data_IF_721872332065
#
_entry.id   IF_721872332065
#
_cell.length_a   1.000
_cell.length_b   1.000
_cell.length_c   1.000
_cell.angle_alpha   90.00
_cell.angle_beta   90.00
_cell.angle_gamma   90.00
#
_symmetry.space_group_name_H-M   'P 1'
#
loop_
_entity.id
_entity.type
_entity.pdbx_description
1 polymer ?
#
# COMPACT_ATOMS: atom_id res chain seq x y z
N UNK A 1 -55.30 18.28 19.94
CA UNK A 1 -56.56 18.25 19.08
C UNK A 1 -55.90 17.34 18.10
N UNK A 2 -56.44 15.91 17.41
CA UNK A 2 -57.17 15.20 16.77
C UNK A 2 -56.26 14.15 15.64
N UNK A 3 -55.56 13.20 16.58
CA UNK A 3 -54.74 12.09 15.56
C UNK A 3 -55.87 11.38 14.37
N UNK A 4 -55.37 11.67 12.96
CA UNK A 4 -56.19 10.51 12.55
C UNK A 4 -55.86 8.92 12.15
N UNK A 5 -56.37 7.84 12.25
CA UNK A 5 -56.00 6.68 12.20
C UNK A 5 -55.74 6.45 10.69
N UNK A 6 -54.79 5.68 10.54
CA UNK A 6 -54.51 3.95 9.44
C UNK A 6 -55.59 3.41 9.05
N UNK A 7 -56.27 2.79 8.09
CA UNK A 7 -57.09 1.69 8.20
C UNK A 7 -55.97 0.41 7.98
N UNK A 8 -56.40 -0.78 8.56
CA UNK A 8 -55.58 -1.96 8.22
C UNK A 8 -56.39 -2.53 7.43
N UNK A 9 -55.42 -3.44 6.11
CA UNK A 9 -55.81 -4.10 5.08
C UNK A 9 -55.57 -5.67 5.92
N UNK A 10 -56.92 -6.04 5.37
CA UNK A 10 -56.65 -7.74 5.69
C UNK A 10 -56.21 -8.44 4.36
N UNK A 11 -55.77 -9.71 4.66
CA UNK A 11 -55.34 -10.87 4.06
C UNK A 11 -56.29 -11.84 3.55
N UNK A 12 -56.51 -12.17 1.99
CA UNK A 12 -57.70 -13.34 2.14
C UNK A 12 -57.37 -14.38 2.02
N UNK A 13 -57.61 -15.13 2.73
CA UNK A 13 -57.53 -16.86 2.56
C UNK A 13 -57.14 -17.67 1.58
N UNK A 14 -55.99 -19.03 1.61
CA UNK A 14 -56.40 -20.12 0.23
C UNK A 14 -57.42 -20.36 0.22
N UNK A 15 -57.55 -21.04 -1.40
CA UNK A 15 -58.62 -21.91 -1.81
C UNK A 15 -57.80 -23.26 -1.75
N UNK A 16 -58.91 -24.13 -1.64
CA UNK A 16 -58.44 -25.30 -1.70
C UNK A 16 -58.39 -26.11 -2.95
N UNK A 17 -57.64 -26.91 -3.95
CA UNK A 17 -58.51 -27.16 -4.91
C UNK A 17 -59.28 -28.40 -5.12
N UNK A 18 -59.68 -28.68 -6.19
CA UNK A 18 -61.12 -29.99 -6.16
C UNK A 18 -60.81 -30.84 -6.81
N UNK A 19 -60.88 -31.81 -6.12
CA UNK A 19 -60.50 -33.07 -7.07
C UNK A 19 -61.59 -33.67 -8.31
N UNK A 20 -60.80 -34.11 -9.44
CA UNK A 20 -61.53 -34.41 -10.38
C UNK A 20 -60.85 -36.15 -10.94
N UNK A 21 -62.09 -37.09 -11.21
CA UNK A 21 -61.88 -38.55 -10.86
C UNK A 21 -61.66 -38.89 -12.47
N UNK A 22 -61.17 -40.23 -12.11
CA UNK A 22 -60.32 -40.57 -13.24
C UNK A 22 -60.97 -41.74 -14.40
N UNK A 23 -60.69 -41.66 -15.49
CA UNK A 23 -61.95 -43.16 -15.93
C UNK A 23 -60.97 -43.81 -16.11
N UNK A 24 -60.97 -44.90 -16.11
CA UNK A 24 -60.38 -46.36 -16.22
C UNK A 24 -60.13 -46.62 -17.50
N UNK A 25 -59.12 -47.43 -18.05
CA UNK A 25 -58.69 -48.17 -19.29
C UNK A 25 -57.87 -48.51 -20.02
N UNK A 26 -56.82 -49.22 -19.61
CA UNK A 26 -56.17 -49.85 -20.75
C UNK A 26 -54.67 -50.38 -20.27
N UNK A 27 -54.84 -51.89 -19.98
CA UNK A 27 -53.61 -52.52 -20.00
C UNK A 27 -52.96 -52.73 -21.19
N UNK A 28 -51.12 -51.86 -21.35
CA UNK A 28 -50.36 -52.77 -22.14
C UNK A 28 -49.26 -53.50 -21.20
N UNK A 29 -49.07 -53.83 -21.41
CA UNK A 29 -47.83 -54.70 -20.96
C UNK A 29 -46.24 -54.30 -21.79
N UNK A 30 -45.80 -53.78 -20.87
CA UNK A 30 -44.30 -52.76 -21.13
C UNK A 30 -43.36 -53.91 -20.85
N UNK A 31 -42.26 -54.31 -21.46
CA UNK A 31 -41.07 -54.86 -21.40
C UNK A 31 -40.06 -53.77 -20.38
N UNK A 32 -39.75 -54.23 -19.10
CA UNK A 32 -38.56 -53.97 -18.39
C UNK A 32 -37.31 -53.84 -19.10
N UNK A 33 -36.71 -52.76 -20.11
CA UNK A 33 -35.41 -52.72 -19.98
C UNK A 33 -34.49 -51.88 -19.26
N UNK A 34 -34.13 -52.88 -18.60
CA UNK A 34 -33.14 -52.56 -17.36
C UNK A 34 -31.80 -51.78 -18.23
N UNK A 35 -31.42 -50.51 -17.99
CA UNK A 35 -30.77 -50.00 -18.87
C UNK A 35 -30.10 -49.51 -17.52
N UNK A 36 -28.74 -50.22 -17.19
CA UNK A 36 -27.71 -50.15 -16.41
C UNK A 36 -26.82 -48.58 -16.72
N UNK A 37 -27.46 -47.87 -15.70
CA UNK A 37 -26.83 -46.38 -16.26
C UNK A 37 -25.38 -46.93 -15.06
N UNK A 38 -24.24 -46.77 -15.94
CA UNK A 38 -22.95 -46.87 -14.96
C UNK A 38 -23.18 -45.73 -14.65
N UNK A 39 -23.06 -45.15 -13.36
CA UNK A 39 -22.35 -43.61 -13.05
C UNK A 39 -20.60 -43.64 -12.99
N UNK A 40 -20.42 -42.84 -14.13
CA UNK A 40 -19.00 -42.97 -14.16
C UNK A 40 -18.54 -41.78 -13.08
N UNK A 41 -17.60 -42.26 -12.13
CA UNK A 41 -17.41 -40.76 -11.46
C UNK A 41 -16.51 -39.68 -12.06
N UNK A 42 -17.48 -38.68 -11.92
CA UNK A 42 -16.81 -37.37 -12.50
C UNK A 42 -15.23 -36.96 -11.64
N UNK A 43 -14.37 -37.10 -11.80
CA UNK A 43 -12.94 -37.08 -10.88
C UNK A 43 -12.79 -35.48 -10.92
N UNK A 44 -13.21 -34.79 -10.35
CA UNK A 44 -12.87 -33.65 -10.73
C UNK A 44 -10.72 -33.63 -10.60
N UNK A 45 -10.18 -33.59 -11.21
CA UNK A 45 -8.73 -33.34 -11.04
C UNK A 45 -8.82 -31.41 -10.55
N UNK A 46 -8.26 -31.27 -9.24
CA UNK A 46 -8.11 -29.99 -9.36
C UNK A 46 -6.62 -30.17 -10.02
N UNK A 47 -7.21 -29.22 -10.36
CA UNK A 47 -5.31 -28.07 -11.19
C UNK A 47 -4.24 -27.47 -10.38
N UNK A 48 -3.13 -27.98 -10.21
CA UNK A 48 -1.99 -27.48 -9.46
C UNK A 48 -2.22 -26.02 -9.32
N UNK A 49 -2.61 -25.44 -8.61
CA UNK A 49 -2.54 -24.26 -8.38
C UNK A 49 -1.00 -23.84 -8.85
N UNK A 50 -1.17 -23.08 -9.92
CA UNK A 50 0.34 -22.50 -10.32
C UNK A 50 1.10 -21.89 -9.47
N UNK A 51 2.48 -22.67 -8.67
CA UNK A 51 2.90 -21.73 -8.13
C UNK A 51 3.90 -19.96 -8.99
N UNK A 52 3.37 -19.24 -7.66
CA UNK A 52 3.92 -17.76 -8.25
C UNK A 52 5.31 -18.29 -8.78
N UNK A 53 5.75 -17.56 -9.76
CA UNK A 53 6.99 -17.31 -10.38
C UNK A 53 7.65 -16.05 -9.95
N UNK A 54 7.03 -15.39 -8.86
CA UNK A 54 7.27 -13.95 -8.54
C UNK A 54 8.72 -13.82 -7.17
N UNK A 55 9.97 -13.80 -7.66
CA UNK A 55 10.83 -13.65 -6.72
C UNK A 55 11.10 -11.99 -6.14
N UNK A 56 10.66 -11.80 -4.90
CA UNK A 56 10.24 -10.49 -4.65
C UNK A 56 11.29 -10.05 -3.36
N UNK A 57 12.13 -8.78 -3.70
CA UNK A 57 12.61 -8.12 -2.90
C UNK A 57 12.19 -6.94 -2.40
N UNK A 58 11.93 -6.28 -1.16
CA UNK A 58 11.08 -4.94 -1.24
C UNK A 58 12.65 -3.93 -0.51
N UNK A 59 13.13 -3.04 -0.78
CA UNK A 59 14.26 -2.55 -0.14
C UNK A 59 13.59 -0.73 0.30
N UNK A 60 14.39 0.04 1.13
CA UNK A 60 14.35 1.23 1.23
C UNK A 60 14.43 1.40 2.71
N UNK A 61 13.70 2.60 2.95
CA UNK A 61 13.62 3.68 4.21
C UNK A 61 12.67 3.12 4.86
N UNK A 62 12.24 3.80 6.20
CA UNK A 62 11.58 3.22 7.72
C UNK A 62 9.91 3.72 6.73
N UNK A 63 9.77 3.99 5.72
CA UNK A 63 8.35 4.01 4.43
C UNK A 63 8.24 2.72 4.27
N UNK A 64 9.21 2.35 3.12
CA UNK A 64 9.52 0.88 2.88
C UNK A 64 8.96 -0.53 3.89
N UNK A 65 9.94 0.06 5.49
CA UNK A 65 9.95 -0.98 6.34
C UNK A 65 8.63 -1.17 7.50
N UNK A 66 7.78 0.38 7.32
CA UNK A 66 6.75 -0.01 7.72
C UNK A 66 6.75 1.01 9.34
N UNK A 67 7.65 1.51 9.57
CA UNK A 67 8.02 2.44 10.85
C UNK A 67 6.13 2.95 10.84
N UNK A 68 5.96 3.16 12.11
CA UNK A 68 4.65 3.71 12.39
C UNK A 68 3.21 2.59 12.81
N UNK A 69 3.50 1.73 11.62
CA UNK A 69 2.47 0.73 11.77
C UNK A 69 2.26 -0.48 12.42
N UNK A 70 3.53 -0.10 13.37
CA UNK A 70 3.13 -1.49 14.66
C UNK A 70 3.42 -2.56 13.66
N UNK A 71 3.47 -3.58 15.21
CA UNK A 71 3.80 -5.45 14.60
C UNK A 71 5.01 -5.56 14.34
N UNK A 72 5.98 -5.07 15.25
CA UNK A 72 7.20 -5.11 14.29
C UNK A 72 8.29 -6.71 14.73
N UNK A 73 8.91 -6.98 13.56
CA UNK A 73 9.67 -8.21 13.68
C UNK A 73 10.12 -8.20 14.46
N UNK A 74 10.86 -7.00 15.45
CA UNK A 74 12.39 -6.59 15.91
C UNK A 74 13.53 -6.27 15.20
N UNK A 75 14.62 -5.55 16.15
CA UNK A 75 15.28 -5.62 15.68
C UNK A 75 15.29 -3.58 15.16
N UNK A 76 16.78 -3.08 14.63
CA UNK A 76 16.58 -1.58 14.50
C UNK A 76 16.27 -1.41 13.13
N UNK A 77 15.47 -2.06 12.52
CA UNK A 77 14.97 -1.89 10.93
C UNK A 77 13.57 -1.10 11.20
N UNK A 78 12.79 -1.63 12.06
CA UNK A 78 11.61 -1.46 12.40
C UNK A 78 10.32 -2.25 11.48
N UNK A 79 11.37 -3.24 11.00
CA UNK A 79 10.22 -4.13 9.64
C UNK A 79 8.71 -4.65 10.18
N UNK A 80 7.47 -3.79 9.61
CA UNK A 80 6.38 -4.08 9.93
C UNK A 80 5.94 -5.60 9.50
N UNK A 81 4.62 -5.91 9.81
CA UNK A 81 4.30 -7.10 9.42
C UNK A 81 2.62 -6.52 8.84
N UNK A 82 2.36 -5.06 9.19
CA UNK A 82 1.76 -4.50 8.23
C UNK A 82 2.33 -3.43 7.38
N UNK A 83 3.63 -3.63 6.71
CA UNK A 83 4.31 -2.57 6.09
C UNK A 83 3.59 -3.24 4.23
N UNK A 84 3.51 -2.66 3.25
CA UNK A 84 3.09 -2.13 2.21
C UNK A 84 3.45 -3.59 1.68
N UNK A 85 4.58 -3.89 1.65
CA UNK A 85 5.37 -5.32 0.89
C UNK A 85 5.13 -6.71 1.81
N UNK A 86 5.13 -6.72 3.11
CA UNK A 86 4.41 -7.45 3.29
C UNK A 86 3.18 -7.88 3.40
N UNK A 87 2.41 -7.10 3.55
CA UNK A 87 0.69 -7.19 3.15
C UNK A 87 0.86 -7.48 1.45
N UNK A 88 1.50 -7.47 0.46
CA UNK A 88 1.43 -7.79 -0.56
C UNK A 88 2.42 -9.40 -0.66
N UNK A 89 2.79 -9.63 -0.07
CA UNK A 89 3.59 -10.77 0.18
C UNK A 89 2.74 -11.90 0.29
N UNK A 90 2.17 -11.44 1.68
CA UNK A 90 0.94 -12.42 2.04
C UNK A 90 -0.01 -12.72 1.78
N UNK A 91 -0.45 -11.41 0.33
CA UNK A 91 -1.95 -11.96 -0.31
C UNK A 91 -1.32 -12.76 -1.58
N UNK A 92 -0.32 -12.28 -1.86
CA UNK A 92 -0.14 -13.03 -3.33
C UNK A 92 1.04 -14.26 -3.23
N UNK A 93 1.44 -14.59 -2.33
CA UNK A 93 2.39 -15.60 -1.76
C UNK A 93 3.38 -15.95 -2.86
N UNK A 94 4.44 -15.29 -3.53
CA UNK A 94 5.20 -15.07 -4.08
C UNK A 94 6.49 -16.50 -3.45
N UNK A 95 7.05 -17.42 -4.74
CA UNK A 95 8.12 -17.83 -4.62
C UNK A 95 9.18 -17.69 -4.03
N UNK A 96 9.20 -16.43 -3.73
CA UNK A 96 10.83 -16.11 -2.12
C UNK A 96 10.31 -14.38 -2.25
N UNK A 97 10.71 -14.50 -0.61
CA UNK A 97 10.31 -13.03 -0.63
C UNK A 97 11.37 -12.46 0.51
N UNK A 98 11.94 -11.38 0.30
CA UNK A 98 13.00 -11.10 0.88
C UNK A 98 12.76 -9.76 1.50
N UNK A 99 12.73 -9.02 2.91
CA UNK A 99 12.45 -8.03 3.31
C UNK A 99 13.45 -7.06 4.26
N UNK A 100 14.26 -6.30 2.85
CA UNK A 100 15.41 -5.57 3.00
C UNK A 100 15.34 -4.54 4.21
N UNK A 101 14.22 -3.46 3.91
CA UNK A 101 13.70 -2.13 3.57
C UNK A 101 13.94 -1.57 5.42
N UNK A 102 14.69 -0.64 5.76
CA UNK A 102 15.51 -0.58 7.16
C UNK A 102 15.39 0.57 7.44
N UNK A 103 14.68 1.26 8.69
CA UNK A 103 14.32 2.55 8.98
C UNK A 103 15.85 3.33 8.96
N UNK A 104 15.49 4.56 8.61
CA UNK A 104 16.33 5.56 8.65
C UNK A 104 17.32 5.47 7.07
N UNK A 105 17.34 4.46 6.71
CA UNK A 105 18.44 4.20 5.49
C UNK A 105 18.25 5.36 4.21
N UNK A 106 19.43 5.64 4.12
CA UNK A 106 20.09 6.83 2.69
C UNK A 106 19.71 5.59 1.43
N UNK A 107 20.13 6.26 0.47
CA UNK A 107 20.68 5.39 -0.50
C UNK A 107 21.55 4.48 -0.46
N UNK A 108 22.80 5.01 -0.10
CA UNK A 108 24.52 4.84 0.71
C UNK A 108 23.80 3.35 1.36
N UNK A 109 22.51 3.32 2.28
CA UNK A 109 22.78 2.17 2.81
C UNK A 109 21.79 0.95 2.29
N UNK A 110 21.55 1.37 1.67
CA UNK A 110 20.74 0.30 0.56
C UNK A 110 21.46 -0.47 -0.64
N UNK A 111 22.89 0.76 -0.89
CA UNK A 111 23.57 -0.58 -1.77
C UNK A 111 24.58 -0.92 -0.90
N UNK A 112 24.89 -0.59 0.14
CA UNK A 112 25.32 -1.10 1.15
C UNK A 112 25.04 -2.96 2.14
N UNK A 113 23.96 -2.47 2.05
CA UNK A 113 24.02 -3.06 3.09
C UNK A 113 21.94 -3.89 2.73
N UNK A 114 20.95 -3.50 1.32
CA UNK A 114 20.63 -4.22 0.98
C UNK A 114 20.08 -4.97 0.18
N UNK A 115 21.05 -4.54 -1.08
CA UNK A 115 20.81 -4.73 -2.34
C UNK A 115 21.68 -6.27 -2.96
N UNK A 116 22.42 -6.88 -1.30
CA UNK A 116 22.67 -8.17 -1.85
C UNK A 116 21.64 -8.96 -1.78
N UNK A 117 20.14 -8.80 -1.54
CA UNK A 117 19.81 -10.05 -1.43
C UNK A 117 18.79 -10.18 -3.01
N UNK A 118 19.46 -8.87 -3.98
CA UNK A 118 19.00 -9.39 -5.45
C UNK A 118 19.53 -10.13 -6.02
N UNK A 119 19.56 -10.73 -6.54
CA UNK A 119 20.08 -11.83 -7.94
C UNK A 119 19.29 -12.34 -9.28
N UNK A 120 20.36 -12.52 -10.42
CA UNK A 120 19.39 -12.95 -11.40
C UNK A 120 18.13 -13.58 -11.58
N UNK A 121 17.35 -14.12 -10.90
CA UNK A 121 15.98 -14.61 -10.65
C UNK A 121 14.79 -13.82 -9.90
N UNK A 122 15.63 -12.73 -9.32
CA UNK A 122 14.55 -11.73 -8.77
C UNK A 122 13.64 -10.82 -9.75
N UNK A 123 12.36 -10.89 -9.79
CA UNK A 123 11.34 -10.39 -10.66
C UNK A 123 10.55 -9.21 -10.24
N UNK A 124 10.92 -8.98 -8.83
CA UNK A 124 10.11 -7.91 -8.37
C UNK A 124 10.60 -7.22 -7.53
N UNK A 125 11.46 -5.91 -7.52
CA UNK A 125 11.14 -5.06 -6.16
C UNK A 125 10.69 -3.98 -5.88
N UNK A 126 10.66 -3.65 -4.94
CA UNK A 126 9.81 -2.41 -4.17
C UNK A 126 10.80 -1.73 -3.69
N UNK A 127 10.79 -0.02 -3.31
CA UNK A 127 11.74 0.53 -3.20
C UNK A 127 11.05 2.17 -2.92
N UNK A 128 11.70 2.57 -1.33
CA UNK A 128 11.19 3.75 -1.21
C UNK A 128 12.26 4.27 -0.33
N UNK A 129 12.30 5.24 -0.95
CA UNK A 129 14.39 5.97 -0.56
C UNK A 129 13.95 7.15 -1.02
N UNK A 130 15.08 8.19 -0.48
CA UNK A 130 15.62 9.02 -1.01
C UNK A 130 15.37 10.90 0.42
N UNK A 131 14.55 10.65 1.31
CA UNK A 131 13.81 11.04 2.64
C UNK A 131 15.34 11.43 3.50
N UNK A 132 15.75 10.15 3.63
CA UNK A 132 16.94 10.52 4.80
C UNK A 132 17.81 11.18 3.98
N UNK A 133 17.94 10.69 2.48
CA UNK A 133 19.32 11.29 1.78
C UNK A 133 19.51 13.10 1.82
N UNK A 134 18.65 13.62 2.34
CA UNK A 134 17.98 15.21 2.18
C UNK A 134 17.96 15.86 3.52
N UNK A 135 18.21 14.34 4.78
CA UNK A 135 18.23 14.58 6.14
C UNK A 135 16.57 15.09 6.83
N UNK A 136 15.56 14.48 6.00
CA UNK A 136 14.26 13.99 7.07
C UNK A 136 13.83 14.45 8.18
N UNK A 137 14.67 13.46 9.01
CA UNK A 137 14.55 13.71 10.52
C UNK A 137 14.60 15.07 10.87
N UNK A 138 16.15 15.45 10.60
CA UNK A 138 16.33 16.74 11.30
C UNK A 138 15.87 18.10 10.90
N UNK A 139 15.20 17.85 9.37
CA UNK A 139 14.15 19.08 8.98
C UNK A 139 12.66 19.13 10.03
N UNK A 140 12.32 17.56 10.05
CA UNK A 140 10.96 17.82 10.73
C UNK A 140 11.37 17.81 12.34
N UNK A 141 12.11 17.57 13.01
CA UNK A 141 12.72 18.32 14.40
C UNK A 141 12.54 19.23 13.90
N UNK A 142 13.40 20.40 12.81
CA UNK A 142 13.77 21.61 13.15
C UNK A 142 12.10 22.29 12.82
N UNK A 143 11.27 21.72 12.03
CA UNK A 143 9.90 22.35 11.69
C UNK A 143 8.83 21.94 12.98
N UNK A 144 9.12 21.14 14.09
CA UNK A 144 8.30 20.71 15.34
C UNK A 144 8.85 21.72 16.39
N UNK A 145 10.18 22.18 16.84
CA UNK A 145 11.11 22.42 17.82
C UNK A 145 11.21 23.69 17.19
N UNK A 146 11.34 24.26 16.45
CA UNK A 146 12.03 25.49 15.67
C UNK A 146 10.60 26.93 15.48
N UNK A 147 11.11 28.14 15.61
CA UNK A 147 10.36 28.59 14.38
C UNK A 147 9.74 28.56 13.48
N UNK A 148 8.68 29.43 12.79
CA UNK A 148 8.52 29.24 11.30
C UNK A 148 9.41 29.33 10.06
N UNK A 149 10.75 30.49 10.29
CA UNK A 149 11.70 30.53 9.44
C UNK A 149 12.78 29.72 9.57
N UNK A 150 12.66 28.85 11.05
CA UNK A 150 14.03 28.01 11.15
C UNK A 150 13.32 26.37 9.92
N UNK A 151 11.82 26.45 10.37
CA UNK A 151 11.23 25.43 9.33
C UNK A 151 11.30 25.75 7.82
N UNK A 152 10.99 26.52 7.36
CA UNK A 152 10.73 27.07 5.92
C UNK A 152 12.51 26.94 5.54
N UNK A 153 13.59 27.74 6.10
CA UNK A 153 14.84 27.69 5.77
C UNK A 153 15.48 26.09 5.85
N UNK A 154 14.95 25.25 6.77
CA UNK A 154 15.96 23.79 7.02
C UNK A 154 14.84 22.88 5.37
N UNK A 155 13.43 23.04 5.52
CA UNK A 155 13.53 22.76 4.28
C UNK A 155 13.77 23.55 2.57
N UNK A 156 13.80 24.14 2.64
CA UNK A 156 14.76 25.32 1.20
C UNK A 156 16.14 24.63 1.27
N UNK A 157 16.73 24.23 2.22
CA UNK A 157 17.54 23.80 2.32
C UNK A 157 17.84 21.82 1.79
N UNK A 158 17.27 21.31 2.61
CA UNK A 158 16.95 20.10 1.83
C UNK A 158 16.56 19.99 0.68
N UNK A 159 15.08 21.12 0.07
CA UNK A 159 14.92 21.16 -1.10
C UNK A 159 16.36 21.68 -2.24
N UNK A 160 17.07 21.74 -1.98
CA UNK A 160 18.32 22.53 -2.50
C UNK A 160 19.18 21.17 -2.98
N UNK A 161 19.16 20.49 -1.95
CA UNK A 161 19.83 18.99 -1.63
C UNK A 161 19.52 18.21 -2.69
N UNK A 162 17.94 18.09 -2.27
CA UNK A 162 17.39 17.16 -3.31
C UNK A 162 17.34 17.11 -4.76
N UNK A 163 17.52 18.84 -5.08
CA UNK A 163 17.68 18.87 -6.92
C UNK A 163 19.28 18.94 -7.01
N UNK A 164 20.45 18.79 -6.32
CA UNK A 164 21.10 19.02 -7.04
C UNK A 164 22.13 17.68 -6.12
N UNK A 165 22.10 17.05 -5.35
CA UNK A 165 22.65 15.45 -5.12
C UNK A 165 21.85 14.59 -5.11
N UNK A 166 20.71 14.54 -4.90
CA UNK A 166 19.94 13.15 -5.14
C UNK A 166 19.58 12.47 -6.06
N UNK A 167 20.12 12.90 -7.62
CA UNK A 167 19.37 12.80 -8.81
C UNK A 167 20.74 11.63 -8.99
N UNK A 168 22.37 11.88 -8.66
CA UNK A 168 22.95 10.76 -8.64
C UNK A 168 22.96 10.07 -7.74
N UNK A 169 22.43 10.42 -6.10
CA UNK A 169 22.16 9.09 -5.38
C UNK A 169 21.56 7.94 -5.70
N UNK A 170 20.02 8.02 -6.43
CA UNK A 170 19.69 7.45 -7.07
C UNK A 170 19.81 7.08 -8.36
N UNK A 171 20.35 7.53 -8.82
CA UNK A 171 21.27 6.83 -10.47
C UNK A 171 21.93 5.66 -10.13
N UNK A 172 22.92 5.95 -8.78
CA UNK A 172 23.63 5.08 -8.59
C UNK A 172 23.54 3.85 -8.28
N UNK A 173 22.10 4.04 -7.39
CA UNK A 173 21.43 3.10 -6.64
C UNK A 173 20.53 2.25 -7.90
N UNK A 174 19.85 2.71 -8.55
CA UNK A 174 19.02 2.04 -9.93
C UNK A 174 19.84 1.72 -11.11
N UNK A 175 21.07 1.92 -11.09
CA UNK A 175 21.89 1.30 -11.82
C UNK A 175 22.56 -0.31 -11.27
N UNK A 176 22.75 -0.16 -9.84
CA UNK A 176 23.16 -1.32 -9.06
C UNK A 176 22.20 -2.75 -9.30
N UNK A 177 20.81 -1.98 -8.44
CA UNK A 177 19.78 -2.95 -8.78
C UNK A 177 19.10 -3.57 -9.96
N UNK A 178 19.37 -2.50 -11.24
CA UNK A 178 19.54 -3.40 -12.66
C UNK A 178 20.82 -3.82 -13.19
N UNK A 179 21.81 -4.19 -12.41
CA UNK A 179 22.54 -4.87 -12.73
C UNK A 179 22.77 -6.12 -12.20
N UNK A 180 22.15 -5.81 -10.78
CA UNK A 180 22.12 -7.14 -9.71
C UNK A 180 20.52 -8.00 -10.63
N UNK A 181 19.90 -7.11 -10.78
CA UNK A 181 18.24 -8.21 -11.21
C UNK A 181 17.76 -7.75 -12.11
N UNK A 182 18.72 -7.87 -13.81
CA UNK A 182 18.65 -7.13 -14.91
C UNK A 182 16.83 -7.24 -15.40
N UNK A 183 16.21 -8.72 -15.16
CA UNK A 183 15.04 -8.64 -15.49
C UNK A 183 13.69 -8.70 -14.41
N UNK A 184 14.29 -7.97 -13.53
CA UNK A 184 13.14 -7.40 -12.16
C UNK A 184 12.25 -5.84 -13.07
N UNK A 185 10.87 -6.35 -12.47
CA UNK A 185 10.18 -5.25 -12.66
C UNK A 185 10.56 -4.53 -11.30
N UNK A 186 10.79 -2.99 -10.78
CA UNK A 186 11.28 -2.19 -10.26
C UNK A 186 9.91 -0.76 -9.70
N UNK A 187 9.10 -0.95 -8.82
CA UNK A 187 8.10 -0.27 -8.45
C UNK A 187 9.08 0.57 -6.92
N UNK A 188 9.35 2.18 -7.87
CA UNK A 188 9.44 3.29 -6.74
C UNK A 188 8.72 3.72 -6.12
N UNK A 189 8.24 4.38 -5.24
CA UNK A 189 7.08 4.80 -4.79
C UNK A 189 7.08 5.91 -3.91
N UNK A 190 6.82 6.98 -4.11
CA UNK A 190 6.95 8.27 -3.41
C UNK A 190 6.94 8.25 -1.92
N UNK A 191 6.41 9.41 -1.42
CA UNK A 191 6.45 10.07 -0.09
C UNK A 191 4.26 10.71 -0.38
N UNK A 192 3.56 10.45 0.94
CA UNK A 192 2.66 11.68 0.76
C UNK A 192 2.88 12.49 1.16
N UNK A 193 1.70 13.28 0.59
CA UNK A 193 1.50 14.74 1.44
C UNK A 193 1.07 14.29 2.65
N UNK A 194 2.06 15.21 3.65
CA UNK A 194 1.26 15.01 5.39
C UNK A 194 0.69 15.64 5.71
N UNK A 195 -0.13 16.80 5.01
CA UNK A 195 -1.28 17.63 5.36
C UNK A 195 -2.64 18.24 4.74
N UNK A 196 -3.70 17.98 4.99
CA UNK A 196 -4.66 18.56 4.24
C UNK A 196 -4.46 20.32 4.40
N UNK A 197 -3.95 20.93 3.45
CA UNK A 197 -4.47 22.26 3.68
C UNK A 197 -5.53 22.87 3.75
N UNK A 198 -6.20 22.51 3.35
CA UNK A 198 -7.95 23.32 3.64
C UNK A 198 -8.06 23.18 4.65
N UNK A 199 -7.92 22.36 5.34
CA UNK A 199 -7.98 22.19 6.91
C UNK A 199 -7.15 23.37 8.02
N UNK A 200 -7.15 23.93 7.72
CA UNK A 200 -6.76 25.43 8.31
C UNK A 200 -7.53 25.30 9.65
N UNK A 201 -8.43 25.42 10.29
CA UNK A 201 -9.37 25.35 11.24
C UNK A 201 -9.44 24.04 11.96
N UNK A 202 -8.76 23.67 13.51
CA UNK A 202 -8.90 22.48 14.26
C UNK A 202 -7.36 20.99 13.98
N UNK A 203 -6.72 21.92 12.64
CA UNK A 203 -5.67 21.34 13.06
C UNK A 203 -4.36 21.67 14.05
N UNK A 204 -4.34 20.80 15.17
CA UNK A 204 -2.80 21.33 16.26
C UNK A 204 -1.78 20.93 16.09
N UNK A 205 -1.09 21.81 16.09
CA UNK A 205 0.87 20.94 16.28
C UNK A 205 1.25 22.53 15.43
N UNK A 206 1.29 22.07 14.05
CA UNK A 206 2.21 22.85 13.34
C UNK A 206 2.04 24.11 12.80
N UNK A 207 2.32 25.24 12.65
CA UNK A 207 1.63 26.35 11.93
C UNK A 207 1.61 26.24 10.40
N UNK A 208 0.30 26.92 9.65
CA UNK A 208 -0.05 26.74 8.30
C UNK A 208 1.34 27.15 7.42
N UNK A 209 2.28 27.85 7.98
CA UNK A 209 3.39 28.17 6.89
C UNK A 209 4.35 26.98 7.29
N UNK A 210 4.38 26.15 8.34
CA UNK A 210 4.79 24.89 7.83
C UNK A 210 4.47 23.78 7.54
N UNK A 211 3.35 23.75 7.68
CA UNK A 211 2.39 22.64 6.84
C UNK A 211 2.59 23.18 5.27
N UNK A 212 2.79 23.93 4.57
CA UNK A 212 2.87 24.18 3.50
C UNK A 212 4.07 24.03 3.10
N UNK A 213 5.47 24.67 3.94
CA UNK A 213 6.29 24.03 3.40
C UNK A 213 6.77 22.75 3.54
N UNK A 214 6.68 22.05 4.56
CA UNK A 214 6.58 20.37 4.43
C UNK A 214 5.47 19.78 3.22
N UNK A 215 4.71 20.19 2.92
CA UNK A 215 3.97 19.65 2.04
C UNK A 215 5.09 20.08 0.42
N UNK A 216 5.38 21.16 0.46
CA UNK A 216 6.15 21.91 -0.94
C UNK A 216 7.44 20.96 -1.17
N UNK A 217 7.99 20.72 0.12
CA UNK A 217 9.27 20.08 0.35
C UNK A 217 8.75 18.65 -0.01
N UNK A 218 8.26 17.97 0.22
CA UNK A 218 7.85 16.42 -0.25
C UNK A 218 7.23 16.73 -1.96
N UNK A 219 6.73 17.03 -2.09
CA UNK A 219 6.22 17.52 -3.75
C UNK A 219 7.51 17.59 -4.55
N UNK A 220 8.55 18.22 -4.08
CA UNK A 220 10.22 18.35 -4.67
C UNK A 220 10.69 17.00 -4.54
N UNK A 221 10.90 16.32 -3.11
CA UNK A 221 11.27 15.40 -3.59
C UNK A 221 10.64 13.94 -4.52
N UNK A 222 9.74 13.64 -4.37
CA UNK A 222 8.68 12.59 -5.13
C UNK A 222 9.02 13.45 -6.86
N UNK A 223 9.15 14.34 -7.13
CA UNK A 223 9.52 14.96 -8.01
C UNK A 223 10.97 14.76 -8.87
N UNK A 224 11.81 14.95 -7.68
CA UNK A 224 13.03 14.24 -8.20
C UNK A 224 13.39 13.09 -8.34
N UNK A 225 12.92 11.85 -7.04
CA UNK A 225 13.02 10.32 -7.49
C UNK A 225 12.01 9.96 -8.96
N UNK A 226 10.89 10.80 -9.19
CA UNK A 226 10.17 10.38 -10.26
C UNK A 226 11.36 10.84 -11.55
N UNK A 227 11.79 12.16 -11.49
CA UNK A 227 12.60 12.32 -12.61
C UNK A 227 13.90 10.91 -12.66
N UNK A 228 14.60 10.57 -11.50
CA UNK A 228 15.71 9.64 -11.60
C UNK A 228 14.64 8.23 -12.61
N UNK A 229 13.80 7.93 -11.48
CA UNK A 229 13.30 6.94 -12.23
C UNK A 229 13.12 6.61 -13.98
N UNK A 230 12.45 7.89 -14.18
CA UNK A 230 12.49 7.79 -16.00
C UNK A 230 13.36 7.94 -16.84
N UNK A 231 14.65 7.73 -16.12
CA UNK A 231 15.92 7.09 -16.89
C UNK A 231 16.22 5.91 -16.81
N UNK A 232 15.38 4.95 -16.27
CA UNK A 232 15.61 3.66 -16.23
C UNK A 232 14.34 2.34 -16.90
N UNK A 233 14.72 1.97 -17.90
CA UNK A 233 13.91 0.49 -18.22
C UNK A 233 13.37 -0.19 -17.33
N UNK A 234 12.40 -0.67 -16.97
CA UNK A 234 11.68 -1.62 -16.23
C UNK A 234 11.48 -0.79 -15.19
N UNK A 235 11.81 0.44 -14.76
CA UNK A 235 11.37 1.27 -13.70
C UNK A 235 10.10 1.71 -13.35
N UNK A 236 9.55 1.78 -12.90
CA UNK A 236 7.89 2.49 -12.78
C UNK A 236 7.74 3.13 -11.59
N UNK A 237 7.55 4.65 -11.40
CA UNK A 237 7.36 5.47 -10.25
C UNK A 237 6.02 5.35 -10.24
N UNK A 238 5.91 5.04 -8.65
CA UNK A 238 4.43 4.96 -8.59
C UNK A 238 3.81 5.93 -7.70
N UNK A 239 3.44 6.89 -7.74
CA UNK A 239 2.72 7.80 -6.88
C UNK A 239 1.78 7.51 -5.59
N UNK A 240 1.55 7.98 -4.59
CA UNK A 240 1.09 7.58 -3.77
C UNK A 240 0.49 8.77 -3.02
N UNK A 241 0.41 9.75 -3.44
CA UNK A 241 -0.26 11.41 -3.06
C UNK A 241 -1.97 10.70 -2.92
N UNK A 242 -2.15 11.00 -4.30
CA UNK A 242 -3.62 10.26 -4.76
C UNK A 242 -4.47 9.06 -4.11
N UNK A 243 -3.73 8.61 -3.52
CA UNK A 243 -4.21 7.15 -2.16
C UNK A 243 -4.48 7.72 -1.04
N UNK A 244 -3.43 8.85 -0.64
CA UNK A 244 -3.78 9.02 0.80
C UNK A 244 -4.47 10.54 0.81
N UNK A 245 -5.27 10.64 -0.35
CA UNK A 245 -5.83 12.18 -0.16
C UNK A 245 -7.40 11.53 0.44
N UNK A 246 -8.04 12.41 1.32
CA UNK A 246 -8.53 12.91 2.53
C UNK A 246 -7.87 12.29 3.83
N UNK A 247 -6.85 11.45 4.11
CA UNK A 247 -6.50 10.94 4.89
C UNK A 247 -4.93 11.13 5.47
N UNK A 248 -4.63 12.77 5.17
CA UNK A 248 -3.37 13.50 5.45
C UNK A 248 -4.09 13.50 7.44
N UNK A 249 -2.29 14.14 7.98
CA UNK A 249 -2.83 14.98 9.05
C UNK A 249 -3.61 16.02 9.06
N UNK A 250 -4.54 16.06 10.37
CA UNK A 250 -5.62 17.23 10.22
C UNK A 250 -7.18 16.21 9.75
N UNK A 251 -7.16 15.11 9.02
CA UNK A 251 -8.29 14.78 8.84
C UNK A 251 -8.83 13.65 9.74
N UNK A 252 -10.41 13.49 9.80
CA UNK A 252 -10.95 12.58 10.40
C UNK A 252 -10.37 11.57 10.72
N UNK A 253 -9.89 10.75 9.84
CA UNK A 253 -9.34 9.45 9.87
C UNK A 253 -7.69 9.49 9.29
N UNK A 254 -6.97 10.19 9.30
CA UNK A 254 -5.54 10.26 9.54
C UNK A 254 -4.68 8.87 9.39
N UNK A 255 -4.24 8.72 7.68
CA UNK A 255 -3.55 7.46 7.35
C UNK A 255 -1.72 8.03 7.91
N UNK A 256 -1.35 8.78 8.41
CA UNK A 256 -0.08 9.45 8.37
C UNK A 256 -0.35 9.56 10.04
N UNK A 257 0.52 9.48 11.31
CA UNK A 257 0.90 10.18 12.19
C UNK A 257 1.27 11.52 12.69
N UNK A 258 0.47 12.14 13.29
CA UNK A 258 1.36 13.67 13.67
C UNK A 258 2.53 13.35 14.59
N UNK A 259 2.46 14.62 14.74
CA UNK A 259 3.85 14.41 16.26
C UNK A 259 3.21 13.63 17.64
N UNK A 260 5.03 12.67 17.62
CA UNK A 260 4.15 11.67 18.64
C UNK A 260 5.29 12.73 20.02
N UNK A 261 5.20 13.04 20.87
CA UNK A 261 6.07 13.54 21.55
C UNK A 261 6.72 12.24 22.57
N UNK A 262 6.30 11.25 22.72
CA UNK A 262 6.67 10.03 23.34
C UNK A 262 7.62 9.48 22.57
N UNK A 263 7.77 9.43 21.06
CA UNK A 263 8.17 8.78 19.97
C UNK A 263 8.74 9.36 18.88
N UNK A 264 9.61 10.63 18.68
CA UNK A 264 9.20 11.39 17.44
C UNK A 264 9.76 10.38 16.45
N UNK A 265 10.48 9.05 16.45
CA UNK A 265 10.94 8.33 15.25
C UNK A 265 9.48 8.22 14.47
N UNK A 266 8.40 8.17 15.35
CA UNK A 266 7.39 7.37 14.78
C UNK A 266 6.54 8.34 14.14
N UNK A 267 6.53 9.65 14.37
CA UNK A 267 5.70 10.89 13.76
C UNK A 267 5.95 10.97 12.63
N UNK A 268 5.17 11.80 11.71
CA UNK A 268 4.92 11.67 10.32
C UNK A 268 5.02 10.27 9.77
N UNK A 269 5.33 9.31 10.13
CA UNK A 269 4.92 7.89 9.22
C UNK A 269 3.80 7.34 9.70
N UNK A 270 3.18 6.82 7.91
CA UNK A 270 2.10 5.72 7.50
C UNK A 270 1.61 4.91 8.79
N UNK A 271 0.57 5.00 9.47
CA UNK A 271 -0.02 3.62 10.08
C UNK A 271 -0.14 2.73 9.52
N UNK A 272 -0.70 1.35 10.28
CA UNK A 272 -1.32 0.36 9.38
C UNK A 272 -2.28 1.09 8.44
N UNK A 273 -3.65 1.67 8.55
CA UNK A 273 -4.15 1.90 7.89
C UNK A 273 -3.43 2.77 6.45
N UNK A 274 -2.34 3.64 6.55
CA UNK A 274 -2.12 4.13 5.66
C UNK A 274 -0.66 3.16 4.74
N UNK A 275 -0.34 1.89 5.09
CA UNK A 275 0.08 1.09 4.31
C UNK A 275 -0.51 0.23 3.85
N UNK A 276 -1.90 0.02 4.54
CA UNK A 276 -2.88 -1.28 4.08
C UNK A 276 -3.82 -0.36 2.57
N UNK A 277 -4.12 1.08 2.70
CA UNK A 277 -4.83 1.69 2.18
C UNK A 277 -4.51 3.11 0.98
N UNK A 278 -3.05 3.12 1.92
CA UNK A 278 -2.47 4.06 0.85
C UNK A 278 -1.10 2.76 -0.05
N UNK A 279 0.03 2.83 0.28
CA UNK A 279 0.61 1.66 -0.04
C UNK A 279 0.46 0.89 -0.91
N UNK A 280 -0.23 -0.08 0.10
CA UNK A 280 -0.38 -1.37 -0.81
C UNK A 280 -1.37 -1.47 -2.20
N UNK A 281 -2.44 -0.66 -1.90
CA UNK A 281 -3.01 -0.96 -3.42
C UNK A 281 -2.36 -0.01 -4.76
N UNK A 282 -1.33 0.76 -4.59
CA UNK A 282 -0.97 1.51 -5.15
C UNK A 282 0.46 0.55 -5.78
N UNK A 283 1.40 -0.10 -4.67
CA UNK A 283 1.73 -1.26 -5.06
C UNK A 283 1.46 -2.14 -5.84
N UNK A 284 0.48 -2.54 -5.07
CA UNK A 284 -0.38 -3.89 -6.14
C UNK A 284 -1.05 -3.03 -7.77
N UNK A 285 -0.94 -2.29 -7.73
CA UNK A 285 -1.58 -1.78 -9.20
C UNK A 285 -0.32 -1.76 -10.64
N UNK A 286 0.86 -1.39 -9.76
CA UNK A 286 1.77 -0.99 -10.73
C UNK A 286 2.47 -2.24 -10.96
N UNK A 287 1.97 -3.68 -10.95
CA UNK A 287 2.53 -4.94 -10.98
C UNK A 287 1.85 -5.73 -12.11
#
# INVERSE_FOLDING_TARGET
MLNPRVPSRQSPAPRTPRAHRTPRGIRFALAAVTACVAAIPLVLAATPASASSVNYVALGDSYASGLGAGNYSGGSCDRSANAAAQLWANAHSPASFAFEACSGATTSDVINNQISALNGTTTLVSVIIGGNDVGFSSVMETCVLGSDSDCVNAINQAEAQARSQLPGSLNTLFNDISARAPGAQVVVMGYPEFYDLSRSSGCIGLSGTKRQAIDGGADVLDSVISGAVAGHANFVYAEVRSAFSGHEICDSTSWLKSVDWLDLGDSYHPTASGQSGGYYPVLNADL
#
